data_IF_762978876778
#
_entry.id   IF_762978876778
#
_cell.length_a   1.000
_cell.length_b   1.000
_cell.length_c   1.000
_cell.angle_alpha   90.00
_cell.angle_beta   90.00
_cell.angle_gamma   90.00
#
_symmetry.space_group_name_H-M   'P 1'
#
loop_
_entity.id
_entity.type
_entity.pdbx_description
1 polymer ?
#
# COMPACT_ATOMS: atom_id res chain seq x y z
N UNK A 1 12.98 -8.60 -12.52
CA UNK A 1 12.12 -8.21 -11.82
C UNK A 1 10.86 -7.88 -12.56
N UNK A 2 11.01 -7.16 -13.61
CA UNK A 2 9.79 -6.85 -14.30
C UNK A 2 9.48 -8.48 -15.29
N UNK A 3 10.54 -8.59 -15.91
CA UNK A 3 10.34 -9.89 -16.50
C UNK A 3 9.86 -11.13 -15.56
N UNK A 4 10.29 -11.21 -14.22
CA UNK A 4 9.77 -12.04 -13.19
C UNK A 4 8.09 -11.54 -12.81
N UNK A 5 7.99 -10.63 -13.14
CA UNK A 5 6.66 -9.76 -12.67
C UNK A 5 5.55 -10.19 -13.80
N UNK A 6 5.98 -10.49 -15.04
CA UNK A 6 5.32 -10.41 -16.37
C UNK A 6 4.86 -11.92 -16.22
N UNK A 7 6.32 -12.75 -16.09
CA UNK A 7 6.44 -14.23 -15.78
C UNK A 7 5.27 -14.87 -14.79
N UNK A 8 4.85 -13.99 -14.17
CA UNK A 8 3.76 -14.31 -12.86
C UNK A 8 2.15 -13.43 -13.42
N UNK A 9 2.09 -12.88 -14.52
CA UNK A 9 1.04 -12.34 -15.38
C UNK A 9 0.83 -11.20 -14.66
N UNK A 10 2.03 -10.26 -13.76
CA UNK A 10 1.36 -8.87 -12.74
C UNK A 10 2.19 -8.14 -14.04
N UNK A 11 1.07 -6.61 -14.43
CA UNK A 11 1.75 -6.09 -15.18
C UNK A 11 2.48 -4.60 -14.05
N UNK A 12 4.08 -4.51 -14.42
CA UNK A 12 4.63 -3.33 -13.55
C UNK A 12 4.09 -2.06 -13.89
N UNK A 13 3.65 -1.28 -12.81
CA UNK A 13 3.46 0.11 -13.38
C UNK A 13 4.73 0.71 -12.58
N UNK A 14 5.74 0.22 -12.68
CA UNK A 14 6.70 1.02 -11.43
C UNK A 14 7.55 1.67 -12.64
N UNK A 15 7.64 3.00 -12.16
CA UNK A 15 8.62 3.89 -13.36
C UNK A 15 10.23 3.54 -13.34
N UNK A 16 10.81 3.97 -14.08
CA UNK A 16 12.04 3.52 -14.23
C UNK A 16 12.99 4.97 -13.32
N UNK A 17 14.18 4.51 -13.26
CA UNK A 17 15.15 5.37 -12.61
C UNK A 17 15.30 6.48 -14.24
N UNK A 18 15.13 8.06 -12.94
CA UNK A 18 15.56 9.02 -14.50
C UNK A 18 16.83 8.81 -15.37
N UNK A 19 18.15 7.93 -14.56
CA UNK A 19 18.88 7.73 -15.59
C UNK A 19 18.79 6.42 -16.08
N UNK A 20 18.04 5.80 -16.91
CA UNK A 20 17.88 4.49 -17.35
C UNK A 20 17.69 4.82 -18.68
N UNK A 21 18.80 4.37 -19.46
CA UNK A 21 18.89 4.46 -21.38
C UNK A 21 17.49 4.21 -21.51
N UNK A 22 17.25 2.73 -21.61
CA UNK A 22 16.12 2.58 -22.20
C UNK A 22 14.41 2.97 -21.04
N UNK A 23 13.86 3.53 -21.20
CA UNK A 23 12.34 3.66 -20.47
C UNK A 23 11.38 3.09 -21.35
N UNK A 24 10.87 2.61 -20.68
CA UNK A 24 9.54 1.61 -20.94
C UNK A 24 8.46 2.95 -20.56
N UNK A 25 7.53 2.83 -21.27
CA UNK A 25 6.61 3.63 -20.91
C UNK A 25 5.44 3.33 -19.80
N UNK A 26 5.03 3.79 -18.74
CA UNK A 26 3.97 3.81 -17.76
C UNK A 26 3.00 4.54 -17.98
N UNK A 27 1.88 3.99 -17.61
CA UNK A 27 0.19 5.04 -17.22
C UNK A 27 0.47 5.23 -15.80
N UNK A 28 0.38 6.96 -16.13
CA UNK A 28 0.84 8.10 -15.07
C UNK A 28 -0.66 7.78 -14.36
N UNK A 29 -2.25 7.36 -14.79
CA UNK A 29 -3.11 7.78 -14.24
C UNK A 29 -3.39 6.04 -13.23
N UNK A 30 -2.71 5.05 -13.56
CA UNK A 30 -2.80 3.75 -12.71
C UNK A 30 -1.30 3.69 -11.86
N UNK A 31 -0.23 4.30 -12.50
CA UNK A 31 0.69 4.85 -11.48
C UNK A 31 0.49 5.82 -10.07
N UNK A 32 -0.45 6.41 -10.45
CA UNK A 32 -1.11 7.52 -9.65
C UNK A 32 -1.97 7.02 -8.82
N UNK A 33 -2.48 6.01 -8.70
CA UNK A 33 -3.34 5.41 -8.04
C UNK A 33 -2.41 4.65 -6.41
N UNK A 34 -1.09 4.09 -6.74
CA UNK A 34 -0.22 3.76 -5.98
C UNK A 34 -0.50 4.94 -4.35
N UNK A 35 -0.55 5.68 -4.79
CA UNK A 35 -0.17 7.25 -3.67
C UNK A 35 -1.26 6.76 -2.75
N UNK A 36 -3.11 6.43 -3.11
CA UNK A 36 -4.27 6.08 -2.67
C UNK A 36 -3.61 5.13 -1.39
N UNK A 37 -2.83 4.16 -1.60
CA UNK A 37 -2.09 2.89 -0.83
C UNK A 37 -1.38 3.31 0.06
N UNK A 38 -0.36 4.31 -0.59
CA UNK A 38 0.60 4.84 0.43
C UNK A 38 0.05 5.09 1.62
N UNK A 39 -1.11 6.42 1.54
CA UNK A 39 -1.39 6.56 2.29
C UNK A 39 -2.71 6.38 3.01
N UNK A 40 -2.80 5.41 2.46
CA UNK A 40 -3.57 4.08 3.58
C UNK A 40 -2.37 3.70 4.52
N UNK A 41 -1.38 3.04 3.65
CA UNK A 41 -0.23 2.43 4.86
C UNK A 41 0.70 3.69 6.19
N UNK A 42 0.37 4.47 5.46
CA UNK A 42 0.65 6.22 6.37
C UNK A 42 -0.21 6.32 7.27
N UNK A 43 -1.49 6.12 7.06
CA UNK A 43 -2.68 6.26 8.25
C UNK A 43 -2.63 5.13 9.68
N UNK A 44 -2.62 3.75 8.90
CA UNK A 44 -2.19 2.92 9.88
C UNK A 44 -1.11 2.82 10.64
N UNK A 45 0.07 3.47 10.33
CA UNK A 45 0.95 3.88 11.10
C UNK A 45 1.02 4.42 12.12
N UNK A 46 -0.19 5.53 11.90
CA UNK A 46 -0.22 6.34 13.06
C UNK A 46 -0.70 5.31 14.89
N UNK A 47 -1.07 4.32 13.94
CA UNK A 47 -0.99 3.78 15.29
C UNK A 47 0.36 3.05 15.91
N UNK A 48 0.57 3.43 16.69
CA UNK A 48 2.23 3.04 17.32
C UNK A 48 2.23 1.77 17.59
N UNK A 49 1.34 0.87 17.99
CA UNK A 49 1.74 -0.54 18.34
C UNK A 49 1.40 -1.37 17.33
N UNK A 50 1.33 -0.92 16.30
CA UNK A 50 1.41 -1.55 14.66
C UNK A 50 2.61 -1.38 14.15
N UNK A 51 3.10 0.01 14.36
CA UNK A 51 3.74 0.45 13.25
C UNK A 51 5.32 -0.12 14.10
N UNK A 52 5.23 -0.51 15.26
CA UNK A 52 6.36 -0.80 16.33
C UNK A 52 6.37 -2.20 16.92
N UNK A 53 5.26 -2.80 15.88
CA UNK A 53 5.09 -4.06 16.07
C UNK A 53 5.12 -4.98 17.62
N UNK A 54 4.16 -4.43 18.28
CA UNK A 54 4.47 -4.95 19.63
C UNK A 54 3.87 -6.08 20.27
N UNK A 55 2.89 -6.43 19.34
CA UNK A 55 2.39 -7.91 19.71
C UNK A 55 3.16 -8.82 19.26
N UNK A 56 3.07 -9.61 20.33
CA UNK A 56 4.04 -10.85 20.47
C UNK A 56 3.40 -11.90 19.38
N UNK A 57 2.25 -12.62 19.30
CA UNK A 57 1.86 -13.32 18.48
C UNK A 57 1.18 -12.73 17.03
N UNK A 58 1.28 -13.21 15.40
CA UNK A 58 0.41 -13.16 14.66
C UNK A 58 -0.63 -12.71 14.82
N UNK A 59 -1.67 -13.83 15.57
CA UNK A 59 -2.93 -13.38 15.71
C UNK A 59 -2.87 -12.00 16.47
N UNK A 60 -2.65 -11.56 17.62
CA UNK A 60 -2.61 -10.27 18.05
C UNK A 60 -2.73 -9.23 17.06
N UNK A 61 -1.37 -9.41 16.63
CA UNK A 61 -1.19 -8.12 15.12
C UNK A 61 -2.24 -7.82 14.15
N UNK A 62 -2.39 -9.17 13.82
CA UNK A 62 -3.46 -9.75 12.79
C UNK A 62 -4.72 -8.59 12.92
N UNK A 63 -5.36 -8.86 14.38
CA UNK A 63 -6.50 -8.58 15.57
C UNK A 63 -6.19 -6.92 15.71
N UNK A 64 -5.28 -6.27 15.71
CA UNK A 64 -5.14 -5.28 16.02
C UNK A 64 -5.05 -4.87 14.65
N UNK A 65 -4.38 -4.80 13.35
CA UNK A 65 -4.82 -4.38 11.85
C UNK A 65 -6.18 -4.60 11.18
N UNK A 66 -6.87 -5.47 11.65
CA UNK A 66 -8.10 -5.13 11.33
C UNK A 66 -9.02 -4.57 11.81
N UNK A 67 -8.75 -4.67 13.13
CA UNK A 67 -9.62 -3.38 14.19
C UNK A 67 -9.23 -1.61 13.38
N UNK A 68 -7.43 -1.24 13.34
CA UNK A 68 -7.11 -0.26 13.00
C UNK A 68 -7.80 0.08 11.48
N UNK A 69 -8.03 -1.12 10.37
CA UNK A 69 -8.45 -0.63 9.35
C UNK A 69 -9.30 -0.94 9.34
N UNK A 70 -10.99 -1.49 10.55
CA UNK A 70 -12.10 -0.60 10.33
C UNK A 70 -12.43 0.64 10.76
N UNK A 71 -11.35 1.13 11.88
CA UNK A 71 -11.81 2.50 12.34
C UNK A 71 -11.42 3.21 11.63
N UNK A 72 -10.19 2.75 10.58
CA UNK A 72 -10.30 3.99 8.81
C UNK A 72 -11.25 4.07 8.11
N UNK A 73 -11.75 3.01 7.74
CA UNK A 73 -12.66 2.85 6.85
C UNK A 73 -14.02 3.64 7.66
N UNK A 74 -14.32 3.50 8.53
CA UNK A 74 -15.74 3.70 9.36
C UNK A 74 -15.44 5.13 9.66
N UNK A 75 -14.43 5.93 9.85
CA UNK A 75 -14.02 7.34 9.63
C UNK A 75 -14.71 8.14 7.86
N UNK A 76 -13.87 7.21 6.69
CA UNK A 76 -14.64 7.57 5.43
C UNK A 76 -16.05 7.22 5.25
N UNK A 77 -16.48 6.72 6.09
CA UNK A 77 -18.02 6.39 5.70
C UNK A 77 -18.72 6.99 5.82
N UNK A 78 -18.54 7.50 7.64
CA UNK A 78 -19.56 8.51 7.88
C UNK A 78 -19.55 10.32 7.74
N UNK A 79 -17.78 9.90 7.22
CA UNK A 79 -18.13 11.30 6.36
C UNK A 79 -18.47 11.81 4.55
N UNK A 80 -18.78 10.81 4.31
CA UNK A 80 -19.57 10.68 3.19
C UNK A 80 -21.09 10.71 3.18
N UNK A 81 -21.51 10.19 4.09
CA UNK A 81 -23.42 10.74 3.83
C UNK A 81 -23.50 12.41 4.44
#
# INVERSE_FOLDING_TARGET
>A
MREEMEARGVTPMIPMRRSRKIQIPVDDHVYALRNRIERCFNKLKNFRRLATRYDKTADSYLGFVLIAAVRLWTRVFVNRT
#
